data_IF_330404290391
#
_entry.id   IF_330404290391
#
_cell.length_a   1.000
_cell.length_b   1.000
_cell.length_c   1.000
_cell.angle_alpha   90.00
_cell.angle_beta   90.00
_cell.angle_gamma   90.00
#
_symmetry.space_group_name_H-M   'P 1'
#
loop_
_entity.id
_entity.type
_entity.pdbx_description
1 polymer ?
#
# COMPACT_ATOMS: atom_id res chain seq x y z
N UNK A 1 -20.41 11.01 3.81
CA UNK A 1 -19.56 12.22 3.18
C UNK A 1 -18.35 12.14 3.65
N UNK A 2 -18.04 11.55 2.46
CA UNK A 2 -16.10 11.48 2.18
C UNK A 2 -15.85 12.05 0.91
N UNK A 3 -15.14 13.44 0.82
CA UNK A 3 -14.74 14.52 0.31
C UNK A 3 -13.30 13.90 -0.30
N UNK A 4 -13.29 13.85 -1.34
CA UNK A 4 -11.67 13.59 -2.39
C UNK A 4 -11.73 14.85 -3.39
N UNK A 5 -10.81 15.46 -3.34
CA UNK A 5 -10.50 16.62 -4.10
C UNK A 5 -9.14 15.83 -4.91
N UNK A 6 -9.67 15.69 -6.03
CA UNK A 6 -8.89 15.33 -7.13
C UNK A 6 -9.31 16.45 -8.85
N UNK A 7 -8.30 17.14 -8.66
CA UNK A 7 -8.60 18.75 -9.93
C UNK A 7 -9.92 17.84 -10.72
N UNK A 8 -10.28 19.10 -10.86
CA UNK A 8 -11.59 18.75 -12.39
C UNK A 8 -12.22 18.07 -13.31
N UNK A 9 -12.79 17.27 -12.90
CA UNK A 9 -13.94 16.82 -12.59
C UNK A 9 -14.80 16.35 -11.64
N UNK A 10 -15.23 16.83 -11.12
CA UNK A 10 -16.57 16.21 -10.27
C UNK A 10 -17.50 15.24 -10.64
N UNK A 11 -17.42 14.56 -11.52
CA UNK A 11 -18.61 13.30 -12.29
C UNK A 11 -19.63 13.01 -11.18
N UNK A 12 -20.44 13.68 -11.03
CA UNK A 12 -21.62 12.82 -10.08
C UNK A 12 -23.14 11.79 -11.12
N UNK A 13 -22.30 10.45 -11.26
CA UNK A 13 -23.45 9.93 -12.25
C UNK A 13 -24.14 8.91 -10.97
N UNK A 14 -25.69 9.60 -11.04
CA UNK A 14 -26.22 8.71 -10.26
C UNK A 14 -26.53 7.05 -10.36
N UNK A 15 -26.36 6.65 -9.10
CA UNK A 15 -26.68 5.30 -9.37
C UNK A 15 -27.26 4.36 -9.81
N UNK A 16 -27.36 4.35 -11.09
CA UNK A 16 -28.27 2.95 -11.65
C UNK A 16 -27.41 1.63 -12.28
N UNK A 17 -26.95 1.02 -11.41
CA UNK A 17 -26.62 -0.79 -12.09
C UNK A 17 -24.60 -0.68 -12.03
N UNK A 18 -24.32 -1.12 -10.66
CA UNK A 18 -22.90 -1.86 -10.60
C UNK A 18 -22.15 -1.14 -10.71
N UNK A 19 -21.95 -0.31 -9.26
CA UNK A 19 -20.85 0.07 -8.77
C UNK A 19 -20.03 -1.14 -8.66
N UNK A 20 -18.91 -1.26 -9.13
CA UNK A 20 -18.44 -2.61 -9.54
C UNK A 20 -17.59 -2.52 -7.80
N UNK A 21 -17.88 -2.34 -6.60
CA UNK A 21 -16.99 -2.41 -5.12
C UNK A 21 -16.16 -3.99 -5.82
N UNK A 22 -16.32 -4.87 -6.07
CA UNK A 22 -15.81 -6.03 -6.48
C UNK A 22 -14.65 -5.62 -7.00
N UNK A 23 -14.56 -4.57 -8.55
CA UNK A 23 -13.49 -4.29 -9.13
C UNK A 23 -12.63 -3.66 -8.52
N UNK A 24 -13.16 -2.34 -7.37
CA UNK A 24 -12.55 -1.74 -6.70
C UNK A 24 -11.76 -2.36 -5.82
N UNK A 25 -12.02 -2.95 -4.97
CA UNK A 25 -11.89 -4.17 -3.92
C UNK A 25 -10.91 -4.62 -4.37
N UNK A 26 -11.11 -5.68 -5.75
CA UNK A 26 -10.02 -6.62 -6.76
C UNK A 26 -9.08 -5.62 -6.99
N UNK A 27 -9.03 -4.10 -7.30
CA UNK A 27 -8.25 -3.66 -8.17
C UNK A 27 -7.11 -3.13 -6.69
N UNK A 28 -7.59 -2.81 -5.77
CA UNK A 28 -7.35 -2.25 -4.16
C UNK A 28 -6.18 -3.66 -3.54
N UNK A 29 -6.93 -4.73 -3.67
CA UNK A 29 -6.47 -6.33 -3.16
C UNK A 29 -4.87 -6.31 -4.15
N UNK A 30 -4.99 -5.67 -5.54
CA UNK A 30 -3.76 -5.92 -5.81
C UNK A 30 -2.78 -4.71 -5.92
N UNK A 31 -3.17 -3.82 -5.70
CA UNK A 31 -2.27 -3.03 -5.28
C UNK A 31 -2.00 -3.08 -4.34
N UNK A 32 -2.13 -3.52 -3.55
CA UNK A 32 -1.82 -4.17 -1.41
C UNK A 32 -1.32 -5.36 -1.76
N UNK A 33 -1.50 -6.42 -2.67
CA UNK A 33 -0.61 -7.40 -3.01
C UNK A 33 0.81 -7.05 -3.49
N UNK A 34 0.98 -5.99 -4.66
CA UNK A 34 2.27 -5.26 -5.02
C UNK A 34 2.79 -4.64 -4.08
N UNK A 35 2.61 -4.12 -2.98
CA UNK A 35 2.98 -3.19 -1.58
C UNK A 35 3.67 -4.29 -0.78
N UNK A 36 2.67 -5.70 -0.64
CA UNK A 36 2.78 -6.57 0.39
C UNK A 36 4.45 -7.06 -0.03
N UNK A 37 4.56 -7.43 -1.91
CA UNK A 37 5.17 -8.05 -2.07
C UNK A 37 6.85 -7.34 -1.98
N UNK A 38 6.78 -6.10 -2.08
CA UNK A 38 7.51 -5.00 -1.73
C UNK A 38 8.23 -5.42 -0.31
N UNK A 39 7.34 -5.07 0.83
CA UNK A 39 7.63 -5.49 1.92
C UNK A 39 8.23 -6.68 2.24
N UNK A 40 7.88 -7.63 1.66
CA UNK A 40 8.35 -9.09 1.71
C UNK A 40 10.00 -9.34 1.30
N UNK A 41 10.17 -8.35 0.49
CA UNK A 41 11.65 -8.17 -0.37
C UNK A 41 12.51 -7.48 0.57
N UNK A 42 11.88 -6.58 0.96
CA UNK A 42 12.47 -5.75 1.92
C UNK A 42 13.11 -6.08 3.26
N UNK A 43 11.77 -6.48 3.83
CA UNK A 43 12.04 -7.52 4.99
C UNK A 43 13.03 -8.69 5.11
N UNK A 44 12.83 -9.22 3.39
CA UNK A 44 13.65 -10.31 3.53
C UNK A 44 15.17 -9.79 3.63
N UNK A 45 15.46 -9.01 2.84
CA UNK A 45 16.99 -8.33 2.66
C UNK A 45 17.19 -7.87 4.41
N UNK A 46 16.41 -7.42 4.69
CA UNK A 46 16.67 -6.97 7.07
C UNK A 46 16.50 -8.14 7.51
N UNK A 47 16.03 -9.55 7.38
CA UNK A 47 15.97 -10.36 7.85
C UNK A 47 17.59 -11.21 7.72
N UNK A 48 17.83 -11.06 6.80
CA UNK A 48 19.28 -11.77 6.57
C UNK A 48 20.58 -11.00 7.32
N UNK A 49 20.13 -11.29 9.01
CA UNK A 49 21.71 -11.11 9.62
C UNK A 49 23.02 -10.66 8.81
N UNK A 50 23.51 -11.41 7.61
CA UNK A 50 24.79 -10.68 7.01
C UNK A 50 24.41 -9.81 6.27
N UNK A 51 23.35 -8.85 5.52
CA UNK A 51 22.92 -7.96 5.32
C UNK A 51 23.08 -6.45 6.17
N UNK A 52 22.24 -6.89 7.81
CA UNK A 52 22.59 -6.16 8.83
C UNK A 52 23.61 -6.17 9.70
N UNK A 53 24.61 -7.00 9.61
CA UNK A 53 26.01 -7.07 10.25
C UNK A 53 26.62 -6.26 9.30
N UNK A 54 26.53 -6.36 7.96
CA UNK A 54 27.47 -5.94 6.99
C UNK A 54 27.36 -5.19 5.78
N UNK A 55 26.17 -4.76 6.50
CA UNK A 55 25.76 -3.19 5.71
C UNK A 55 25.82 -2.16 6.69
N UNK A 56 26.33 -0.76 6.07
CA UNK A 56 26.19 0.71 6.78
C UNK A 56 25.33 0.47 7.13
N UNK A 57 25.03 0.91 8.84
CA UNK A 57 23.62 1.42 9.77
C UNK A 57 22.91 2.37 9.10
N UNK A 58 23.64 3.15 8.00
CA UNK A 58 22.23 4.27 7.00
C UNK A 58 21.50 3.45 5.81
N UNK A 59 21.91 2.23 5.39
CA UNK A 59 21.63 1.42 4.46
C UNK A 59 20.80 0.68 5.18
N UNK A 60 20.72 0.34 6.53
CA UNK A 60 19.79 -0.77 7.09
C UNK A 60 19.05 0.33 7.71
N UNK A 61 18.96 1.32 8.02
CA UNK A 61 17.57 2.11 8.75
C UNK A 61 17.20 3.11 7.39
N UNK A 62 17.67 2.97 6.35
CA UNK A 62 17.31 3.38 5.05
C UNK A 62 15.53 2.27 4.38
N UNK A 63 16.75 0.79 4.66
CA UNK A 63 15.34 0.08 4.21
C UNK A 63 14.78 -0.33 5.12
N UNK A 64 14.82 -0.10 6.59
CA UNK A 64 14.03 -0.01 7.42
C UNK A 64 12.99 0.68 7.63
N UNK A 65 13.31 2.38 7.28
CA UNK A 65 12.45 3.44 7.07
C UNK A 65 11.34 3.16 5.62
N UNK A 66 11.91 2.76 4.35
CA UNK A 66 11.45 1.69 3.65
C UNK A 66 10.40 1.10 3.71
N UNK A 67 10.47 -0.26 4.17
CA UNK A 67 9.97 -1.04 4.59
C UNK A 67 8.49 -0.12 5.59
N UNK A 68 8.70 0.15 6.94
CA UNK A 68 7.79 0.73 7.40
C UNK A 68 6.87 1.74 6.59
N UNK A 69 7.12 2.75 5.95
CA UNK A 69 6.53 3.10 4.62
C UNK A 69 6.07 2.65 4.46
N UNK A 70 6.32 1.62 3.41
CA UNK A 70 5.28 0.44 2.54
C UNK A 70 4.39 -0.16 3.29
N UNK A 71 4.99 -0.48 4.88
CA UNK A 71 3.98 -1.18 5.91
C UNK A 71 2.90 -0.19 5.99
N UNK A 72 2.99 1.05 6.28
CA UNK A 72 1.84 1.73 6.35
C UNK A 72 0.88 2.22 5.50
N UNK A 73 1.05 2.59 4.16
CA UNK A 73 0.79 2.44 2.63
C UNK A 73 -0.07 1.42 2.46
N UNK A 74 0.25 0.09 2.69
CA UNK A 74 -0.26 -1.17 2.03
C UNK A 74 -1.41 -1.10 3.92
N UNK A 75 -1.05 -0.86 4.68
CA UNK A 75 -2.23 -0.81 5.93
C UNK A 75 -3.31 0.09 5.35
N UNK A 76 -3.22 1.39 5.51
CA UNK A 76 -4.00 2.64 4.75
C UNK A 76 -4.69 1.91 3.92
N UNK A 77 -4.37 1.05 2.85
CA UNK A 77 -4.63 0.40 1.49
C UNK A 77 -5.88 -0.44 2.28
N UNK A 78 -5.17 -1.38 3.23
CA UNK A 78 -6.20 -2.58 4.01
C UNK A 78 -7.37 -1.65 4.80
N UNK A 79 -7.41 -0.56 5.34
CA UNK A 79 -8.27 -0.23 5.84
C UNK A 79 -9.22 0.35 5.03
N UNK A 80 -9.26 1.03 4.17
CA UNK A 80 -9.61 1.89 3.04
C UNK A 80 -10.99 0.31 2.54
N UNK A 81 -10.15 -0.98 2.05
CA UNK A 81 -11.06 -1.75 2.11
C UNK A 81 -11.73 -2.45 2.88
N UNK A 82 -11.36 -2.49 4.21
CA UNK A 82 -12.06 -3.05 4.87
C UNK A 82 -13.57 -2.18 5.17
N UNK A 83 -13.43 -1.02 5.01
CA UNK A 83 -13.97 -0.06 5.28
C UNK A 83 -15.11 0.17 3.91
N UNK A 84 -14.88 -0.60 2.97
CA UNK A 84 -16.10 -1.02 1.69
C UNK A 84 -17.32 -1.83 1.60
#
# INVERSE_FOLDING_TARGET
MFAGVTGTVQVLIPLTGVVDVEALKAKLEKDLAKAEGEIKSLSGRLSNQGFVNQAPAEVVQGAQTALAEAEKQAKLVSERLAML
#
